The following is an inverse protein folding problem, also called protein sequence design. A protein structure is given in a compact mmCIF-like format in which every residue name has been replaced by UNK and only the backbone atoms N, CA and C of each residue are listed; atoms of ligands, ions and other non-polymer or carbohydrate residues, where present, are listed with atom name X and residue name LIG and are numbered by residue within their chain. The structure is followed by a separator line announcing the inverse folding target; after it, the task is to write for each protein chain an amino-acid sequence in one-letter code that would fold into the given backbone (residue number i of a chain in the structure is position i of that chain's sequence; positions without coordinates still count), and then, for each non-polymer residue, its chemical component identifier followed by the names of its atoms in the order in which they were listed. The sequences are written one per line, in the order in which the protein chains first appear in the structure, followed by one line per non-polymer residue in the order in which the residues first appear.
data_IF_896508312432
#
_entry.id   IF_896508312432
#
_cell.length_a   1.000
_cell.length_b   1.000
_cell.length_c   1.000
_cell.angle_alpha   90.00
_cell.angle_beta   90.00
_cell.angle_gamma   90.00
#
_symmetry.space_group_name_H-M   'P 1'
#
loop_
_entity.id
_entity.type
_entity.pdbx_description
1 polymer ?
#
# COMPACT_ATOMS: atom_id res chain seq x y z
N UNK A 1 0.64 34.96 5.25
CA UNK A 1 0.69 34.10 6.33
C UNK A 1 1.22 32.59 6.35
N UNK A 2 2.75 32.11 6.82
CA UNK A 2 3.24 31.00 6.62
C UNK A 2 2.46 29.88 6.57
N UNK A 3 1.71 29.22 5.57
CA UNK A 3 1.50 27.96 5.95
C UNK A 3 2.35 26.89 6.55
N UNK A 4 2.60 26.70 7.65
CA UNK A 4 3.48 25.66 8.04
C UNK A 4 2.74 24.54 7.31
N UNK A 5 3.84 23.68 6.57
CA UNK A 5 3.73 22.27 6.20
C UNK A 5 3.86 21.42 7.00
N UNK A 6 2.13 20.66 6.74
CA UNK A 6 1.77 19.50 7.09
C UNK A 6 3.32 18.65 7.60
N UNK A 7 3.44 18.09 9.10
CA UNK A 7 4.79 17.07 9.02
C UNK A 7 4.11 16.19 8.66
N UNK A 8 4.37 15.03 8.02
CA UNK A 8 3.89 13.87 8.25
C UNK A 8 4.86 12.48 8.14
N UNK A 9 4.60 11.53 8.90
CA UNK A 9 5.16 10.45 9.10
C UNK A 9 5.25 9.24 8.19
N UNK A 10 6.30 9.06 7.60
CA UNK A 10 6.34 8.17 6.04
C UNK A 10 6.43 6.45 7.24
N UNK A 11 5.84 5.66 7.08
CA UNK A 11 5.82 4.07 7.49
C UNK A 11 6.09 3.53 5.93
N UNK A 12 7.26 3.53 5.44
CA UNK A 12 7.88 2.71 4.10
C UNK A 12 7.18 1.87 3.54
N UNK A 13 7.10 1.00 4.63
CA UNK A 13 6.76 -0.76 4.26
C UNK A 13 8.13 -1.42 3.99
N UNK A 14 8.32 -2.66 4.60
CA UNK A 14 9.36 -3.58 4.37
C UNK A 14 9.93 -3.74 3.12
N UNK A 15 9.05 -3.96 1.97
CA UNK A 15 8.90 -4.34 0.37
C UNK A 15 9.71 -3.27 -0.26
N UNK A 16 8.56 -2.45 0.00
CA UNK A 16 9.29 -0.91 -0.37
C UNK A 16 10.98 -0.87 -0.47
N UNK A 17 11.18 -0.63 1.02
CA UNK A 17 12.28 -0.31 1.55
C UNK A 17 13.54 -1.52 0.53
N UNK A 18 13.53 -2.35 1.08
CA UNK A 18 14.09 -3.18 0.54
C UNK A 18 14.20 -3.51 -0.75
N UNK A 19 13.36 -3.72 -1.40
CA UNK A 19 13.17 -4.58 -2.87
C UNK A 19 12.49 -3.48 -3.90
N UNK A 20 11.36 -2.34 -3.81
CA UNK A 20 11.08 -1.22 -4.60
C UNK A 20 11.29 0.06 -4.15
N UNK A 21 12.59 0.60 -3.69
CA UNK A 21 12.81 2.14 -3.42
C UNK A 21 11.95 3.12 -4.34
N UNK A 22 12.01 3.23 -5.91
CA UNK A 22 11.33 4.07 -6.28
C UNK A 22 10.17 4.36 -5.90
N UNK A 23 9.34 2.97 -5.90
CA UNK A 23 7.85 3.61 -4.98
C UNK A 23 7.73 4.07 -3.72
N UNK A 24 8.66 4.12 -3.17
CA UNK A 24 9.04 5.04 -1.81
C UNK A 24 9.33 6.71 -1.98
N UNK A 25 9.87 6.62 -2.93
CA UNK A 25 10.86 7.66 -3.70
C UNK A 25 9.73 8.63 -3.98
N UNK A 26 8.70 7.75 -5.06
CA UNK A 26 7.00 8.17 -5.83
C UNK A 26 6.32 8.92 -4.55
N UNK A 27 6.23 8.11 -3.52
CA UNK A 27 4.72 8.57 -2.15
C UNK A 27 6.05 9.85 -1.80
N UNK A 28 7.07 10.06 -1.35
CA UNK A 28 7.53 11.48 -1.07
C UNK A 28 7.80 12.48 -2.25
N UNK A 29 7.71 12.21 -3.42
CA UNK A 29 7.55 12.81 -4.26
C UNK A 29 6.01 14.11 -4.54
N UNK A 30 5.34 12.65 -4.10
CA UNK A 30 3.20 13.01 -4.30
C UNK A 30 3.20 13.72 -2.92
N UNK A 31 3.35 13.03 -1.67
CA UNK A 31 3.24 14.15 -0.85
C UNK A 31 4.11 15.71 -0.28
N UNK A 32 5.40 15.61 -0.66
CA UNK A 32 5.79 17.14 -0.87
C UNK A 32 5.68 17.87 -2.03
N UNK A 33 5.01 17.24 -2.84
CA UNK A 33 4.06 18.17 -4.39
C UNK A 33 2.39 18.39 -3.78
N UNK A 34 1.77 17.57 -2.76
CA UNK A 34 0.60 18.05 -2.07
C UNK A 34 0.86 18.97 -0.88
N UNK A 35 2.19 19.50 -0.32
CA UNK A 35 2.53 20.41 0.45
C UNK A 35 2.71 20.12 1.42
N UNK A 36 2.89 18.50 1.53
CA UNK A 36 3.65 17.65 2.73
C UNK A 36 4.79 17.64 3.44
N UNK A 37 5.60 17.98 4.47
CA UNK A 37 6.52 18.20 4.75
C UNK A 37 7.12 16.36 5.34
N UNK A 38 7.46 15.19 4.43
CA UNK A 38 7.87 14.34 4.73
C UNK A 38 8.93 13.67 5.84
N UNK A 39 8.40 12.94 7.18
CA UNK A 39 9.84 12.94 7.64
C UNK A 39 9.73 10.79 7.63
N UNK A 40 10.91 10.57 7.90
CA UNK A 40 11.17 9.41 8.08
C UNK A 40 12.29 8.60 9.54
N UNK A 41 11.61 8.55 10.21
CA UNK A 41 11.96 7.67 12.04
C UNK A 41 12.48 6.73 11.48
N UNK A 42 13.84 6.74 11.56
CA UNK A 42 14.60 5.56 12.09
C UNK A 42 14.32 4.32 12.67
N UNK A 43 14.91 3.18 12.38
CA UNK A 43 14.55 2.13 13.24
C UNK A 43 13.20 1.19 12.89
N UNK A 44 12.38 2.07 12.33
CA UNK A 44 11.22 0.79 10.98
C UNK A 44 11.66 -0.88 11.28
N UNK A 45 10.77 -1.29 11.16
CA UNK A 45 10.58 -2.52 10.91
C UNK A 45 9.44 -3.01 10.08
N UNK A 46 9.13 -4.19 9.33
CA UNK A 46 8.31 -5.00 9.09
C UNK A 46 6.65 -4.58 9.96
N UNK A 47 5.46 -4.43 9.34
CA UNK A 47 4.44 -3.97 10.08
C UNK A 47 4.50 -5.22 10.95
N UNK A 48 4.93 -6.45 10.66
CA UNK A 48 4.31 -8.12 11.58
C UNK A 48 3.35 -8.43 10.87
N UNK A 49 2.33 -8.24 9.45
CA UNK A 49 1.38 -9.04 9.01
C UNK A 49 1.62 -10.38 8.54
N UNK A 50 3.01 -10.47 8.10
CA UNK A 50 2.80 -11.92 7.64
C UNK A 50 3.22 -12.89 8.77
N UNK A 51 4.18 -12.65 9.94
CA UNK A 51 3.93 -13.18 11.22
C UNK A 51 2.33 -13.42 12.16
N UNK A 52 1.64 -12.29 11.80
CA UNK A 52 0.11 -12.13 12.28
C UNK A 52 -1.04 -12.82 11.51
N UNK A 53 -0.51 -13.02 10.22
CA UNK A 53 -1.76 -14.06 9.24
C UNK A 53 -1.47 -15.46 9.15
N UNK A 54 -0.06 -15.39 9.37
CA UNK A 54 0.43 -17.15 9.78
C UNK A 54 0.36 -17.73 11.48
N UNK A 55 -0.45 -16.78 11.72
CA UNK A 55 -0.62 -17.36 13.68
C UNK A 55 1.01 -16.91 14.21
N UNK A 56 1.71 -16.53 14.51
CA UNK A 56 3.15 -16.07 14.83
C UNK A 56 2.51 -15.11 16.16
N UNK A 57 1.46 -14.79 16.53
CA UNK A 57 1.20 -13.71 17.52
C UNK A 57 2.08 -13.37 18.44
N UNK A 58 3.52 -14.00 19.38
CA UNK A 58 4.32 -13.71 19.86
C UNK A 58 5.37 -12.90 18.93
N UNK A 59 5.70 -13.06 17.73
CA UNK A 59 6.61 -12.39 16.82
C UNK A 59 5.92 -11.22 16.46
N UNK A 60 4.53 -11.16 15.41
CA UNK A 60 3.85 -9.95 15.64
C UNK A 60 3.74 -8.98 16.62
N UNK A 61 3.20 -9.48 17.61
CA UNK A 61 3.67 -8.62 18.70
C UNK A 61 4.71 -7.85 19.25
N UNK A 62 6.10 -8.74 18.86
CA UNK A 62 7.57 -7.67 19.12
C UNK A 62 7.83 -6.83 17.90
N UNK A 63 7.20 -6.75 16.60
CA UNK A 63 7.64 -6.14 15.73
C UNK A 63 6.30 -5.09 15.81
N UNK A 64 5.03 -5.07 16.62
CA UNK A 64 4.13 -3.69 16.22
C UNK A 64 4.47 -3.22 17.78
N UNK A 65 5.28 -3.86 18.79
CA UNK A 65 5.61 -2.95 19.58
C UNK A 65 6.96 -2.14 19.19
N UNK A 66 7.97 -2.68 18.66
CA UNK A 66 9.05 -1.93 17.69
C UNK A 66 8.34 -0.38 17.11
N UNK A 67 7.44 -0.69 16.16
CA UNK A 67 6.45 -0.26 15.09
C UNK A 67 6.13 0.55 16.38
N UNK A 68 5.50 0.33 17.10
CA UNK A 68 5.14 1.69 18.40
C UNK A 68 5.89 2.44 18.68
N UNK A 69 7.10 1.98 19.54
CA UNK A 69 7.80 2.41 19.97
C UNK A 69 8.93 3.30 19.00
N UNK A 70 8.72 3.72 17.94
CA UNK A 70 9.16 4.33 16.78
C UNK A 70 8.34 5.54 16.71
N UNK A 71 6.94 5.19 16.36
CA UNK A 71 6.05 6.39 15.94
C UNK A 71 5.72 7.33 17.41
N UNK A 72 5.54 6.49 18.78
CA UNK A 72 4.99 7.55 19.56
C UNK A 72 5.99 8.72 19.65
N UNK A 73 6.93 8.39 19.58
CA UNK A 73 8.11 9.54 19.60
C UNK A 73 8.22 10.75 18.26
N UNK A 74 6.96 10.59 17.72
CA UNK A 74 6.69 11.25 16.54
C UNK A 74 5.16 11.80 16.96
N UNK A 75 5.26 13.02 15.98
CA UNK A 75 4.01 13.73 16.08
C UNK A 75 3.48 13.90 14.72
N UNK A 76 2.03 14.03 14.44
CA UNK A 76 1.38 14.28 12.80
C UNK A 76 1.06 12.63 12.39
N UNK A 77 0.17 12.79 11.49
CA UNK A 77 0.04 11.60 10.68
C UNK A 77 0.98 11.13 10.38
N UNK A 78 0.66 9.33 10.72
CA UNK A 78 1.61 8.30 9.85
C UNK A 78 1.09 7.87 8.52
N UNK A 79 1.61 8.13 7.33
CA UNK A 79 1.45 7.77 6.04
C UNK A 79 1.63 5.72 5.67
N UNK A 80 0.86 5.52 5.38
CA UNK A 80 1.72 3.85 5.01
C UNK A 80 1.31 4.08 3.67
N UNK A 81 1.85 4.06 2.05
CA UNK A 81 1.41 3.61 0.87
C UNK A 81 1.74 1.70 1.00
N UNK A 82 0.63 1.11 1.58
CA UNK A 82 0.25 -0.10 2.10
C UNK A 82 -1.07 -0.54 2.01
N UNK A 83 -2.00 -0.86 1.32
CA UNK A 83 -3.23 -1.15 2.18
C UNK A 83 -3.48 -2.45 3.12
N UNK A 84 -2.37 -3.23 3.43
CA UNK A 84 -2.22 -4.54 3.82
C UNK A 84 -1.02 -3.93 4.97
N UNK A 85 -0.43 -3.30 5.23
CA UNK A 85 0.58 -2.70 6.44
C UNK A 85 -0.35 -1.57 7.27
N UNK A 86 -1.05 -0.85 6.49
CA UNK A 86 -1.96 0.02 7.14
C UNK A 86 -3.13 -0.70 7.80
N UNK A 87 -3.73 -1.38 7.08
CA UNK A 87 -4.92 -2.84 8.12
C UNK A 87 -4.12 -3.01 9.18
N UNK A 88 -2.89 -3.75 9.17
CA UNK A 88 -1.58 -4.35 10.32
C UNK A 88 -2.24 -3.73 11.26
N UNK A 89 -1.54 -2.02 11.05
CA UNK A 89 -1.53 -1.07 12.31
C UNK A 89 -2.77 -0.51 12.61
N UNK A 90 -3.78 -0.35 11.66
CA UNK A 90 -4.60 0.38 12.19
C UNK A 90 -6.15 -1.08 13.20
N UNK A 91 -6.15 -1.85 12.71
CA UNK A 91 -7.33 -3.06 13.28
C UNK A 91 -5.96 -4.01 13.96
N UNK A 92 -4.94 -4.49 13.78
CA UNK A 92 -4.30 -5.62 13.45
C UNK A 92 -3.31 -5.47 15.08
N UNK A 93 -2.63 -4.37 15.44
CA UNK A 93 -2.44 -3.82 16.54
C UNK A 93 -3.17 -4.08 17.68
N UNK A 94 -4.38 -2.99 17.88
CA UNK A 94 -5.24 -2.83 18.39
C UNK A 94 -5.53 -4.55 18.65
N UNK A 95 -5.97 -5.74 17.75
CA UNK A 95 -6.51 -6.86 18.13
C UNK A 95 -5.25 -7.85 18.99
N UNK A 96 -3.75 -7.34 18.53
CA UNK A 96 -2.70 -7.99 19.05
C UNK A 96 -2.84 -7.88 20.63
N UNK A 97 -3.51 -6.50 21.07
CA UNK A 97 -3.03 -6.20 22.62
C UNK A 97 -4.18 -6.08 23.15
N UNK A 98 -5.05 -6.88 22.60
CA UNK A 98 -6.30 -6.61 23.75
C UNK A 98 -6.29 -6.96 24.87
N UNK A 99 -5.72 -8.02 25.04
CA UNK A 99 -5.15 -8.91 26.23
C UNK A 99 -4.48 -7.40 27.36
N UNK A 100 -3.76 -7.01 26.60
CA UNK A 100 -2.77 -5.76 27.26
C UNK A 100 -3.02 -4.42 27.25
N UNK A 101 -4.16 -4.02 28.30
CA UNK A 101 -4.33 -2.54 28.34
C UNK A 101 -3.56 -1.51 27.92
N UNK A 102 -2.14 -1.60 28.58
CA UNK A 102 -1.33 -0.88 28.28
C UNK A 102 -0.48 -0.82 26.70
N UNK A 103 -0.56 -1.77 26.36
CA UNK A 103 0.35 -2.29 24.96
C UNK A 103 -1.30 -1.27 23.88
N UNK A 104 -2.41 -1.76 24.25
CA UNK A 104 -3.76 -1.66 23.12
C UNK A 104 -3.90 -0.34 22.74
N UNK A 105 -3.84 1.04 24.23
CA UNK A 105 -4.11 1.97 24.45
C UNK A 105 -2.80 2.96 23.34
N UNK A 106 -1.55 2.19 23.37
CA UNK A 106 -0.49 2.55 22.58
C UNK A 106 -1.09 2.18 20.82
N UNK A 107 -1.15 1.02 20.97
CA UNK A 107 -1.60 0.59 19.52
C UNK A 107 -3.27 1.38 18.77
N UNK A 108 -4.06 1.71 19.61
CA UNK A 108 -5.04 2.91 19.14
C UNK A 108 -4.57 4.03 19.14
N UNK A 109 -3.83 4.66 20.01
CA UNK A 109 -2.89 5.60 19.51
C UNK A 109 -2.47 5.77 18.43
N UNK A 110 -1.78 4.91 17.89
CA UNK A 110 -1.17 5.13 16.37
C UNK A 110 -1.96 4.70 15.75
N UNK A 111 -2.91 3.58 15.46
CA UNK A 111 -4.08 3.70 15.03
C UNK A 111 -5.00 4.63 14.60
N UNK A 112 -4.97 5.57 15.17
CA UNK A 112 -5.88 6.87 15.23
C UNK A 112 -5.35 7.94 14.24
N UNK A 113 -3.77 7.89 14.08
CA UNK A 113 -3.19 8.72 13.31
C UNK A 113 -2.66 8.14 12.16
N UNK A 114 -2.73 7.17 11.92
CA UNK A 114 -2.41 6.71 10.70
C UNK A 114 -3.36 6.24 9.75
N UNK A 115 -3.00 6.32 8.36
CA UNK A 115 -3.26 6.54 7.02
C UNK A 115 -2.86 5.93 6.00
N UNK A 116 -3.59 5.19 5.25
CA UNK A 116 -2.95 4.44 3.80
C UNK A 116 -3.10 5.81 2.93
N UNK A 117 -1.95 5.59 2.05
CA UNK A 117 -1.53 6.41 1.27
C UNK A 117 -2.73 7.35 0.33
N UNK A 118 -3.52 6.82 -0.22
CA UNK A 118 -4.60 7.38 -1.30
C UNK A 118 -5.47 8.13 -0.46
N UNK A 119 -6.10 7.51 0.64
CA UNK A 119 -6.98 7.96 1.91
C UNK A 119 -6.50 9.07 2.23
N UNK A 120 -5.18 9.20 2.58
CA UNK A 120 -4.67 10.47 3.03
C UNK A 120 -4.74 11.59 2.11
N UNK A 121 -3.85 11.35 0.79
CA UNK A 121 -4.22 12.41 -0.15
C UNK A 121 -5.47 13.05 -0.64
N UNK A 122 -6.49 11.95 -0.42
CA UNK A 122 -8.03 13.25 -0.73
C UNK A 122 -8.86 12.83 0.36
N UNK A 123 -8.83 12.18 1.05
CA UNK A 123 -9.50 12.53 2.44
C UNK A 123 -9.05 13.82 3.31
N UNK A 124 -7.48 13.48 3.81
CA UNK A 124 -7.18 14.70 4.56
C UNK A 124 -6.20 15.73 4.21
N UNK A 125 -5.74 15.56 2.72
CA UNK A 125 -4.92 16.66 2.02
C UNK A 125 -6.30 17.48 0.98
N UNK A 126 -7.31 16.58 0.81
CA UNK A 126 -8.27 17.21 -0.50
C UNK A 126 -7.55 16.82 -1.95
N UNK A 127 -6.58 16.53 -2.23
CA UNK A 127 -5.86 16.38 -2.92
C UNK A 127 -6.38 15.13 -4.19
N UNK A 128 -6.97 15.28 -5.58
CA UNK A 128 -7.46 14.22 -6.16
C UNK A 128 -6.87 14.56 -7.52
N UNK A 129 -6.05 15.69 -7.92
CA UNK A 129 -5.52 16.01 -9.25
C UNK A 129 -3.93 16.06 -8.53
N UNK A 130 -2.94 15.59 -9.04
CA UNK A 130 -1.57 15.48 -8.66
C UNK A 130 -1.09 16.09 -10.23
N UNK A 131 -1.54 16.48 -11.41
CA UNK A 131 -1.26 16.98 -12.80
C UNK A 131 -0.35 15.64 -13.21
N UNK A 132 -0.87 14.58 -13.05
CA UNK A 132 0.37 13.17 -13.35
C UNK A 132 -0.62 12.92 -14.95
N UNK A 133 0.37 12.37 -15.96
CA UNK A 133 -0.26 12.22 -17.33
C UNK A 133 0.09 11.03 -17.63
N UNK A 134 -0.47 9.89 -18.01
CA UNK A 134 -0.17 8.54 -18.75
C UNK A 134 -0.96 8.45 -19.94
N UNK A 135 -0.57 8.32 -21.07
CA UNK A 135 -1.41 7.83 -22.23
C UNK A 135 -1.19 6.55 -22.75
N UNK A 136 -2.19 5.47 -21.86
CA UNK A 136 -2.53 4.12 -22.22
C UNK A 136 -3.77 3.94 -21.13
N UNK A 137 -3.57 2.61 -21.58
CA UNK A 137 -4.56 1.50 -20.65
C UNK A 137 -4.04 1.08 -19.72
N UNK A 138 -5.03 1.12 -17.95
CA UNK A 138 -4.27 0.82 -16.64
C UNK A 138 -5.39 0.07 -16.10
N UNK A 139 -4.70 -1.46 -15.17
CA UNK A 139 -6.07 -1.97 -14.66
C UNK A 139 -5.39 -1.61 -13.72
N UNK A 140 -6.54 -0.83 -12.60
CA UNK A 140 -6.58 -0.97 -11.32
C UNK A 140 -6.84 -2.12 -10.51
N UNK A 141 -6.09 -2.86 -9.63
CA UNK A 141 -5.88 -4.13 -8.90
C UNK A 141 -6.62 -3.68 -7.27
N UNK A 142 -8.25 -3.56 -6.73
CA UNK A 142 -7.89 -2.99 -5.46
C UNK A 142 -7.72 -3.95 -4.30
N UNK A 143 -6.73 -4.30 -3.71
CA UNK A 143 -5.96 -5.03 -2.93
C UNK A 143 -7.08 -5.24 -1.85
N UNK A 144 -7.17 -6.74 -0.86
CA UNK A 144 -8.59 -7.18 -0.44
C UNK A 144 -8.29 -6.24 1.14
N UNK A 145 -6.91 -6.45 1.43
CA UNK A 145 -7.30 -5.81 2.71
C UNK A 145 -7.51 -3.84 2.87
N UNK A 146 -7.10 -3.62 2.11
CA UNK A 146 -7.54 -2.13 1.49
C UNK A 146 -8.77 -2.05 1.23
N UNK A 147 -9.62 -2.82 0.33
CA UNK A 147 -11.29 -2.83 0.19
C UNK A 147 -11.68 -3.30 1.19
N UNK A 148 -11.32 -4.48 2.09
CA UNK A 148 -12.60 -5.29 2.83
C UNK A 148 -11.91 -4.44 4.16
N UNK A 149 -11.10 -4.48 4.68
CA UNK A 149 -10.59 -3.91 5.91
C UNK A 149 -10.84 -2.53 6.27
N UNK A 150 -10.25 -1.96 4.63
CA UNK A 150 -10.02 -0.47 5.64
C UNK A 150 -11.69 0.12 4.85
N UNK A 151 -12.09 -0.16 4.04
CA UNK A 151 -13.28 0.02 2.87
C UNK A 151 -12.68 1.41 2.15
N UNK A 152 -11.60 1.23 1.40
CA UNK A 152 -10.79 2.35 0.52
C UNK A 152 -10.76 1.68 -0.64
N UNK A 153 -11.74 2.29 -1.26
CA UNK A 153 -11.66 1.89 -2.87
C UNK A 153 -12.05 3.18 -3.84
N UNK A 154 -12.87 4.22 -3.12
CA UNK A 154 -12.94 5.45 -4.12
C UNK A 154 -11.98 6.35 -4.16
N UNK A 155 -10.58 6.37 -3.13
CA UNK A 155 -9.38 7.16 -2.99
C UNK A 155 -8.30 6.88 -4.48
N UNK A 156 -8.59 5.43 -4.21
CA UNK A 156 -7.16 5.69 -5.48
C UNK A 156 -7.90 5.31 -6.94
N UNK A 157 -9.86 5.21 -7.12
CA UNK A 157 -9.87 5.51 -8.33
C UNK A 157 -9.94 6.99 -9.00
N UNK A 158 -10.24 7.46 -8.15
CA UNK A 158 -10.91 9.40 -7.82
C UNK A 158 -9.18 9.54 -8.32
N UNK A 159 -8.40 9.59 -7.57
CA UNK A 159 -6.75 9.72 -8.42
C UNK A 159 -6.39 9.13 -9.31
N UNK A 160 -7.16 8.04 -9.68
CA UNK A 160 -6.54 7.84 -11.15
C UNK A 160 -7.16 8.00 -12.04
N UNK A 161 -8.32 7.92 -11.87
CA UNK A 161 -9.58 9.17 -13.11
C UNK A 161 -9.01 10.68 -12.98
N UNK A 162 -8.22 11.17 -12.30
CA UNK A 162 -7.74 12.25 -12.77
C UNK A 162 -6.42 11.96 -13.76
N UNK A 163 -5.46 11.36 -13.64
CA UNK A 163 -4.39 11.01 -14.80
C UNK A 163 -4.75 11.14 -16.01
N UNK A 164 -4.66 12.59 -16.69
CA UNK A 164 -4.69 12.63 -17.86
C UNK A 164 -4.01 11.41 -18.83
N UNK A 165 -5.18 11.42 -19.95
CA UNK A 165 -4.53 10.09 -20.91
C UNK A 165 -5.07 8.90 -20.59
N UNK A 166 -5.23 8.58 -19.41
CA UNK A 166 -5.60 6.86 -18.77
C UNK A 166 -7.06 6.61 -19.05
N UNK A 167 -6.82 5.47 -19.52
CA UNK A 167 -7.90 4.35 -19.72
C UNK A 167 -7.94 3.93 -18.56
N UNK A 168 -9.15 3.78 -17.35
CA UNK A 168 -9.07 2.75 -16.39
C UNK A 168 -9.77 1.62 -16.46
N UNK A 169 -9.13 0.33 -16.30
CA UNK A 169 -10.28 -0.75 -15.96
C UNK A 169 -9.88 -1.63 -14.86
N UNK A 170 -11.12 -1.21 -13.68
CA UNK A 170 -11.02 -1.74 -12.62
C UNK A 170 -10.85 -3.50 -12.55
N UNK A 171 -10.31 -3.92 -12.16
CA UNK A 171 -10.20 -5.50 -11.93
C UNK A 171 -11.40 -6.05 -10.64
N UNK A 172 -11.42 -6.96 -10.81
CA UNK A 172 -12.56 -7.53 -9.96
C UNK A 172 -11.56 -7.76 -8.49
N UNK A 173 -12.68 -7.83 -7.45
CA UNK A 173 -12.57 -7.59 -6.01
C UNK A 173 -11.51 -8.80 -5.28
N UNK A 174 -11.43 -9.83 -6.24
CA UNK A 174 -10.66 -11.17 -5.64
C UNK A 174 -8.80 -10.92 -5.29
N UNK A 175 -8.88 -11.48 -4.47
CA UNK A 175 -7.13 -12.10 -3.89
C UNK A 175 -6.27 -12.42 -4.96
N UNK A 176 -5.09 -11.55 -4.96
CA UNK A 176 -4.07 -12.04 -5.88
C UNK A 176 -3.54 -13.39 -6.04
N UNK A 177 -3.51 -13.53 -4.49
CA UNK A 177 -3.14 -14.88 -3.70
C UNK A 177 -1.97 -14.75 -3.05
N UNK A 178 -0.76 -13.90 -2.88
CA UNK A 178 -0.13 -13.69 -2.41
C UNK A 178 -0.02 -13.87 -0.68
N UNK A 179 -0.82 -13.69 0.14
CA UNK A 179 -1.38 -13.34 1.98
C UNK A 179 0.26 -13.54 2.52
N UNK A 180 1.71 -13.20 1.72
CA UNK A 180 2.70 -13.26 2.94
C UNK A 180 2.91 -14.94 2.68
N UNK A 181 3.23 -15.54 3.97
CA UNK A 181 3.72 -16.54 4.17
C UNK A 181 2.62 -18.13 3.40
N UNK A 182 1.04 -17.75 3.10
CA UNK A 182 0.09 -18.35 2.45
C UNK A 182 0.66 -18.28 1.18
N UNK A 183 1.80 -17.94 0.13
CA UNK A 183 2.13 -18.14 -0.83
C UNK A 183 3.05 -19.32 -1.00
N UNK A 184 3.22 -19.42 0.30
CA UNK A 184 4.67 -20.44 1.14
C UNK A 184 4.11 -21.63 1.24
N UNK A 185 3.45 -21.84 1.94
CA UNK A 185 2.68 -22.95 2.95
C UNK A 185 1.08 -23.49 2.12
N UNK A 186 0.88 -22.27 1.29
CA UNK A 186 -0.44 -22.99 0.64
C UNK A 186 -0.55 -22.70 -1.02
N UNK A 187 0.93 -22.92 -1.33
CA UNK A 187 1.55 -22.88 -2.92
C UNK A 187 0.53 -23.20 -4.28
N UNK A 188 -0.34 -23.99 -4.51
CA UNK A 188 -0.95 -24.62 -4.85
C UNK A 188 -2.04 -24.10 -4.75
N UNK A 189 -2.80 -23.32 -3.90
CA UNK A 189 -3.79 -22.68 -4.37
C UNK A 189 -3.79 -20.98 -4.38
N UNK A 190 -2.57 -20.56 -3.51
CA UNK A 190 -1.84 -19.36 -3.91
C UNK A 190 -1.71 -18.57 -5.72
N UNK A 191 -1.25 -20.01 -6.29
CA UNK A 191 -0.70 -20.20 -7.42
C UNK A 191 -2.15 -20.15 -8.77
N UNK A 192 -2.99 -21.21 -7.97
CA UNK A 192 -4.72 -20.83 -8.89
C UNK A 192 -5.05 -19.81 -8.60
N UNK A 193 -4.79 -19.07 -7.34
CA UNK A 193 -5.72 -17.58 -7.67
C UNK A 193 -5.10 -16.59 -7.92
N UNK A 194 -3.37 -16.48 -8.41
CA UNK A 194 -2.85 -16.07 -8.88
C UNK A 194 -2.92 -16.07 -10.69
N UNK A 195 -3.39 -17.11 -11.51
CA UNK A 195 -3.84 -17.47 -12.44
C UNK A 195 -4.94 -16.69 -12.89
N UNK A 196 -6.10 -16.83 -11.93
CA UNK A 196 -7.39 -16.30 -12.21
C UNK A 196 -7.20 -14.74 -12.27
N UNK A 197 -6.29 -14.20 -11.39
CA UNK A 197 -5.85 -12.91 -11.54
C UNK A 197 -5.57 -12.68 -13.07
N UNK A 198 -4.51 -13.41 -13.43
CA UNK A 198 -3.42 -13.10 -14.38
C UNK A 198 -4.52 -13.41 -15.73
N UNK A 199 -5.51 -14.19 -16.01
CA UNK A 199 -6.45 -14.15 -16.88
C UNK A 199 -7.23 -13.18 -17.13
N UNK A 200 -7.62 -11.79 -15.90
CA UNK A 200 -8.41 -11.22 -16.02
C UNK A 200 -7.38 -10.00 -16.44
N UNK A 201 -6.42 -9.76 -16.16
CA UNK A 201 -5.18 -8.63 -16.35
C UNK A 201 -4.83 -8.92 -18.21
N UNK A 202 -4.61 -10.33 -18.86
CA UNK A 202 -4.45 -10.48 -19.54
C UNK A 202 -5.88 -10.02 -20.90
N UNK A 203 -7.27 -10.54 -20.48
CA UNK A 203 -8.41 -10.16 -21.10
C UNK A 203 -9.05 -8.75 -20.93
N UNK A 204 -8.18 -8.19 -20.07
CA UNK A 204 -8.52 -6.70 -19.67
C UNK A 204 -7.58 -5.73 -21.31
N UNK A 205 -6.43 -6.38 -21.62
CA UNK A 205 -5.74 -5.75 -23.06
C UNK A 205 -4.76 -4.14 -22.28
N UNK A 206 -4.41 -4.37 -21.02
CA UNK A 206 -3.73 -3.37 -20.65
C UNK A 206 -2.43 -3.14 -20.73
N UNK A 207 -1.68 -1.59 -20.69
CA UNK A 207 -0.32 -1.55 -20.80
C UNK A 207 0.52 -2.12 -19.48
N UNK A 208 -0.83 -1.65 -18.17
CA UNK A 208 -0.23 -1.74 -16.58
C UNK A 208 -1.10 -1.65 -15.77
N UNK A 209 -0.55 -2.44 -14.25
CA UNK A 209 -1.55 -2.70 -13.26
C UNK A 209 -1.12 -1.73 -12.40
N UNK A 210 -2.28 -1.17 -11.93
CA UNK A 210 -1.77 -0.18 -10.50
C UNK A 210 -2.43 -0.83 -9.40
N UNK A 211 -1.61 -0.59 -8.52
CA UNK A 211 -2.57 -0.96 -7.20
C UNK A 211 -1.37 -0.17 -6.05
N UNK A 212 -2.19 -0.14 -4.64
CA UNK A 212 -1.79 0.35 -3.76
C UNK A 212 -0.98 -0.65 -2.10
N UNK A 213 -0.91 -2.07 -2.89
CA UNK A 213 0.23 -3.00 -1.98
C UNK A 213 1.52 -3.56 -3.08
N UNK A 214 2.68 -3.23 -2.82
CA UNK A 214 3.40 -3.68 -3.73
C UNK A 214 3.75 -5.39 -3.36
N UNK A 215 3.29 -6.09 -2.17
CA UNK A 215 3.36 -7.15 -2.39
C UNK A 215 2.52 -7.99 -3.04
N UNK A 216 1.20 -7.81 -3.97
CA UNK A 216 0.37 -7.97 -4.83
C UNK A 216 0.74 -7.70 -6.22
N UNK A 217 1.29 -6.40 -6.45
CA UNK A 217 2.09 -6.04 -7.71
C UNK A 217 3.20 -7.12 -8.08
N UNK A 218 3.90 -7.11 -7.07
CA UNK A 218 5.27 -8.14 -6.73
C UNK A 218 4.59 -9.42 -7.39
N UNK A 219 4.07 -10.16 -7.16
CA UNK A 219 3.30 -11.45 -7.40
C UNK A 219 2.97 -11.42 -8.41
N UNK A 220 1.65 -10.39 -9.01
CA UNK A 220 1.62 -10.49 -10.40
C UNK A 220 2.44 -10.18 -11.32
N UNK A 221 3.04 -9.61 -11.16
CA UNK A 221 4.75 -9.12 -12.46
C UNK A 221 4.98 -10.55 -12.30
N UNK A 222 5.86 -11.10 -11.37
CA UNK A 222 6.38 -12.60 -11.17
C UNK A 222 5.42 -13.58 -12.38
N UNK A 223 3.82 -13.09 -12.34
CA UNK A 223 3.80 -14.42 -12.78
C UNK A 223 3.03 -13.54 -13.92
N UNK A 224 3.06 -13.08 -14.51
CA UNK A 224 2.74 -11.75 -15.37
C UNK A 224 4.21 -12.64 -16.69
N UNK A 225 5.26 -12.19 -16.26
CA UNK A 225 6.72 -12.35 -16.92
C UNK A 225 6.77 -14.08 -17.32
N UNK A 226 6.27 -14.68 -16.10
CA UNK A 226 6.62 -16.05 -16.48
C UNK A 226 5.63 -16.42 -17.71
N UNK A 227 4.43 -15.70 -17.83
CA UNK A 227 3.98 -16.16 -18.93
C UNK A 227 3.90 -15.56 -20.27
N UNK A 228 5.22 -14.62 -20.30
CA UNK A 228 6.14 -13.94 -21.30
C UNK A 228 4.79 -12.76 -21.93
N UNK A 229 3.72 -11.99 -20.16
CA UNK A 229 3.60 -10.86 -20.62
C UNK A 229 4.18 -9.68 -20.70
N UNK A 230 4.33 -8.93 -21.55
CA UNK A 230 4.70 -7.38 -21.10
C UNK A 230 4.09 -6.27 -20.20
N UNK A 231 2.92 -6.74 -19.57
CA UNK A 231 2.54 -6.02 -18.79
C UNK A 231 2.85 -5.69 -17.85
N UNK A 232 3.38 -4.26 -16.77
CA UNK A 232 4.01 -4.08 -15.86
C UNK A 232 3.16 -4.27 -14.56
N UNK A 233 3.42 -3.73 -13.28
CA UNK A 233 3.01 -4.10 -11.85
C UNK A 233 3.51 -2.46 -11.36
N UNK A 234 2.93 -1.75 -11.78
CA UNK A 234 3.48 -0.13 -10.67
C UNK A 234 2.65 -0.15 -9.26
N UNK A 235 3.49 0.60 -8.57
CA UNK A 235 2.69 0.91 -7.37
C UNK A 235 2.07 2.54 -7.73
N UNK A 236 1.02 3.03 -7.30
CA UNK A 236 0.03 4.20 -7.20
C UNK A 236 0.52 5.45 -7.34
N UNK A 237 1.49 5.62 -6.28
CA UNK A 237 2.92 6.34 -6.30
C UNK A 237 3.39 7.16 -7.60
N UNK A 238 3.41 5.56 -8.15
CA UNK A 238 4.80 6.43 -9.08
C UNK A 238 4.10 6.51 -10.72
N UNK A 239 2.62 6.48 -10.48
CA UNK A 239 2.09 6.98 -11.36
C UNK A 239 1.84 8.46 -11.65
N UNK A 240 0.94 8.62 -9.86
CA UNK A 240 0.65 9.85 -9.76
C UNK A 240 1.86 10.87 -9.61
N UNK A 241 3.08 10.06 -9.68
CA UNK A 241 4.44 11.12 -9.35
C UNK A 241 4.84 11.93 -10.72
N UNK A 242 4.29 11.31 -11.68
CA UNK A 242 4.79 11.57 -13.02
C UNK A 242 5.86 11.31 -13.43
N UNK A 243 6.32 10.87 -14.47
CA UNK A 243 7.42 10.71 -14.86
C UNK A 243 7.19 9.87 -15.82
N UNK A 244 8.75 9.05 -16.77
CA UNK A 244 8.65 8.47 -17.61
C UNK A 244 8.33 6.72 -16.20
N UNK A 245 7.13 5.98 -16.51
CA UNK A 245 7.54 4.18 -15.49
C UNK A 245 8.10 4.28 -16.45
N UNK A 246 9.77 4.31 -15.86
CA UNK A 246 10.73 2.60 -16.96
C UNK A 246 9.58 1.77 -17.03
N UNK A 247 9.53 1.22 -18.16
CA UNK A 247 8.54 0.25 -18.33
C UNK A 247 9.53 -1.21 -18.77
#
# INVERSE_FOLDING_TARGET
MHNLAMIVQLFVTCLIDSLFPQAGEAVVRVLTRAGAQVEFPAGQTCCGQPAYNAGFTRQARQMAQQTIRVFEKTQGPIVVPSGSCAAMIRQGYPELFRDDPAWCRKAEALASRTYEFSAFLVDELGVVDTGAAYHGRMAYHPSCHLLRDLQIDRQPLALLDAVTGAQIHRLRSECCGFGGLFAVDQEEISVQMLHRKLGEIEAAKVDVVVGCDISCLMHMESGLRRMGSHVRCVHLAQILAGGAVDL
#
